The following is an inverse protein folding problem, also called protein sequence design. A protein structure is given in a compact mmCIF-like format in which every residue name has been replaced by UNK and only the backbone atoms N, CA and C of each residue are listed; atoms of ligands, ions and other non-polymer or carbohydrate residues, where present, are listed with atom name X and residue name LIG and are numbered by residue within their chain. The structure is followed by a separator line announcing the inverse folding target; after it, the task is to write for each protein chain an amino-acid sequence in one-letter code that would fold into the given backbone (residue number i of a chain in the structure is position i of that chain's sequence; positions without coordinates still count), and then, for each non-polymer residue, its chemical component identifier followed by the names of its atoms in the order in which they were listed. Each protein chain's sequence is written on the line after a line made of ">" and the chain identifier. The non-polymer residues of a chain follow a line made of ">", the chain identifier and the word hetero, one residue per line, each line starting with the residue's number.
data_IF_128005560735
#
_entry.id   IF_128005560735
#
_cell.length_a   1.000
_cell.length_b   1.000
_cell.length_c   1.000
_cell.angle_alpha   90.00
_cell.angle_beta   90.00
_cell.angle_gamma   90.00
#
_symmetry.space_group_name_H-M   'P 1'
#
loop_
_entity.id
_entity.type
_entity.pdbx_description
1 polymer ?
#
# COMPACT_ATOMS: atom_id res chain seq x y z
N UNK A 1 -6.91 12.12 37.67
CA UNK A 1 -6.11 12.53 36.73
C UNK A 1 -7.04 12.76 35.60
N UNK A 2 -7.50 13.79 34.77
CA UNK A 2 -8.48 13.88 33.58
C UNK A 2 -7.56 13.53 32.87
N UNK A 3 -8.07 12.19 31.80
CA UNK A 3 -7.30 11.90 30.42
C UNK A 3 -7.62 13.61 29.75
N UNK A 4 -6.54 13.72 28.67
CA UNK A 4 -7.36 14.52 27.99
C UNK A 4 -8.09 14.48 26.96
N UNK A 5 -9.85 14.70 27.27
CA UNK A 5 -10.44 14.29 25.88
C UNK A 5 -9.77 14.84 24.53
N UNK A 6 -9.15 13.78 23.98
CA UNK A 6 -8.52 14.45 22.53
C UNK A 6 -10.02 13.76 21.30
N UNK A 7 -11.09 14.15 21.80
CA UNK A 7 -12.45 13.21 20.72
C UNK A 7 -12.15 14.20 19.72
N UNK A 8 -11.88 15.26 19.62
CA UNK A 8 -11.74 16.22 18.96
C UNK A 8 -10.53 16.01 17.90
N UNK A 9 -9.74 15.53 18.25
CA UNK A 9 -8.23 15.56 17.22
C UNK A 9 -8.50 14.83 15.84
N UNK A 10 -8.55 15.96 15.10
CA UNK A 10 -8.54 14.86 13.16
C UNK A 10 -7.40 15.02 12.61
N UNK A 11 -6.21 15.27 12.80
CA UNK A 11 -4.58 15.22 12.32
C UNK A 11 -3.94 14.96 14.25
N UNK A 12 -3.11 13.83 14.02
CA UNK A 12 -1.84 13.65 15.06
C UNK A 12 -0.80 13.08 13.87
N UNK A 13 0.20 13.85 13.86
CA UNK A 13 1.75 13.80 13.50
C UNK A 13 2.93 13.80 14.97
N UNK A 14 3.65 12.48 14.44
CA UNK A 14 4.43 12.36 15.16
C UNK A 14 6.10 12.19 14.58
N UNK A 15 6.67 13.37 14.77
CA UNK A 15 7.99 13.62 13.85
C UNK A 15 8.94 13.72 14.94
N UNK A 16 9.89 12.85 14.52
CA UNK A 16 11.55 12.84 15.38
C UNK A 16 11.03 13.07 16.91
N UNK A 17 10.19 11.99 17.33
CA UNK A 17 10.36 11.43 18.59
C UNK A 17 11.06 10.33 18.76
N UNK A 18 12.20 10.18 18.89
CA UNK A 18 13.54 9.72 19.20
C UNK A 18 13.49 8.97 20.72
N UNK A 19 13.16 9.30 21.42
CA UNK A 19 13.02 8.88 22.45
C UNK A 19 11.60 8.15 22.40
N UNK A 20 10.40 7.67 21.50
CA UNK A 20 9.35 6.94 21.98
C UNK A 20 9.79 5.67 21.74
N UNK A 21 9.43 4.42 22.63
CA UNK A 21 9.73 3.25 22.94
C UNK A 21 8.24 2.91 22.02
N UNK A 22 7.25 3.27 22.36
CA UNK A 22 5.84 2.74 21.97
C UNK A 22 5.18 4.04 21.13
N UNK A 23 3.96 3.77 19.81
CA UNK A 23 3.47 4.50 20.02
C UNK A 23 2.43 4.49 20.73
N UNK A 24 1.79 6.04 20.77
CA UNK A 24 0.82 5.84 21.76
C UNK A 24 -0.76 4.82 21.09
N UNK A 25 -1.96 4.45 21.74
CA UNK A 25 -2.72 4.07 21.65
C UNK A 25 -3.87 4.92 20.32
N UNK A 26 -4.20 5.39 19.17
CA UNK A 26 -4.89 5.96 18.41
C UNK A 26 -6.15 5.82 18.08
N UNK A 27 -6.39 4.45 18.02
CA UNK A 27 -7.49 3.59 17.06
C UNK A 27 -9.13 3.84 18.17
N UNK A 28 -8.52 4.19 18.87
CA UNK A 28 -10.26 4.95 19.52
C UNK A 28 -10.80 6.02 19.23
N UNK A 29 -9.64 6.89 18.63
CA UNK A 29 -10.19 8.46 18.12
C UNK A 29 -11.01 8.22 16.92
N UNK A 30 -12.55 9.08 17.49
CA UNK A 30 -13.47 8.76 16.40
C UNK A 30 -12.89 9.95 14.92
N UNK A 31 -12.76 11.31 15.23
CA UNK A 31 -12.68 12.24 14.32
C UNK A 31 -11.15 12.14 13.69
N UNK A 32 -10.42 11.25 14.02
CA UNK A 32 -8.81 11.29 13.54
C UNK A 32 -8.96 10.87 11.92
N UNK A 33 -8.66 11.69 11.09
CA UNK A 33 -8.38 11.97 9.56
C UNK A 33 -7.23 11.45 9.17
N UNK A 34 -6.14 12.00 9.83
CA UNK A 34 -5.00 11.99 9.44
C UNK A 34 -3.83 11.60 10.38
N UNK A 35 -2.68 10.90 9.97
CA UNK A 35 -2.03 10.12 11.08
C UNK A 35 -0.88 10.41 10.49
N UNK A 36 0.36 10.28 10.75
CA UNK A 36 2.10 10.89 10.14
C UNK A 36 2.91 10.39 11.33
N UNK A 37 3.30 9.01 10.89
CA UNK A 37 4.45 9.04 11.92
C UNK A 37 5.61 9.05 10.63
N UNK A 38 6.33 10.08 11.62
CA UNK A 38 7.79 10.18 10.96
C UNK A 38 9.08 10.25 11.96
N UNK A 39 10.15 9.71 11.37
CA UNK A 39 11.43 9.51 12.06
C UNK A 39 11.52 9.01 13.61
N UNK A 40 10.53 8.47 13.57
CA UNK A 40 10.43 7.13 15.03
C UNK A 40 11.21 6.20 14.98
N UNK A 41 12.75 6.56 15.55
CA UNK A 41 13.96 5.41 15.41
C UNK A 41 13.94 4.74 16.16
N UNK A 42 13.73 4.60 17.52
CA UNK A 42 13.71 3.41 18.45
C UNK A 42 12.20 2.46 18.04
N UNK A 43 10.96 2.69 17.51
CA UNK A 43 9.79 2.37 17.45
C UNK A 43 10.58 0.50 16.43
N UNK A 44 10.37 -0.43 17.34
CA UNK A 44 10.25 -1.71 16.48
C UNK A 44 9.35 -2.21 16.20
N UNK A 45 7.93 -2.13 16.53
CA UNK A 45 6.59 -3.04 16.32
C UNK A 45 5.67 -1.84 16.53
N UNK A 46 4.62 -1.65 15.32
CA UNK A 46 3.16 -1.63 15.44
C UNK A 46 2.11 -2.74 15.97
N UNK A 47 2.11 -2.68 17.39
CA UNK A 47 1.50 -3.99 18.22
C UNK A 47 0.10 -3.11 18.31
N UNK A 48 -0.72 -4.53 18.82
CA UNK A 48 -2.27 -4.47 18.89
C UNK A 48 -2.71 -2.78 19.66
N UNK A 49 -1.73 -2.89 21.12
CA UNK A 49 -2.13 -1.66 21.36
C UNK A 49 -2.52 -0.41 20.66
N UNK A 50 -1.48 -0.05 19.31
CA UNK A 50 -2.13 0.75 18.40
C UNK A 50 -3.41 1.25 18.31
N UNK A 51 -3.99 -0.02 17.96
CA UNK A 51 -5.13 -0.51 17.67
C UNK A 51 -6.41 -0.08 18.78
N UNK A 52 -6.22 0.10 19.68
CA UNK A 52 -7.02 0.26 21.31
C UNK A 52 -7.66 -0.95 20.95
N UNK A 53 -7.25 -2.34 20.92
CA UNK A 53 -7.33 -3.59 21.27
C UNK A 53 -6.64 -4.01 22.59
N UNK A 54 -7.26 -4.38 23.20
CA UNK A 54 -6.07 -5.02 24.69
C UNK A 54 -5.92 -6.91 24.47
N UNK A 55 -5.12 -7.38 24.63
CA UNK A 55 -5.02 -8.61 24.80
C UNK A 55 -6.07 -9.03 25.57
N UNK A 56 -7.06 -8.55 26.66
CA UNK A 56 -7.89 -8.80 27.85
C UNK A 56 -9.13 -8.21 27.49
N UNK A 57 -9.61 -9.47 26.04
CA UNK A 57 -11.56 -9.06 26.33
C UNK A 57 -11.51 -10.33 26.18
N UNK A 58 -11.56 -11.49 26.22
CA UNK A 58 -12.16 -13.09 26.22
C UNK A 58 -13.11 -12.97 27.28
N UNK A 59 -13.34 -12.36 28.25
CA UNK A 59 -14.48 -12.02 29.32
C UNK A 59 -15.61 -11.38 29.19
N UNK A 60 -16.33 -11.21 28.51
CA UNK A 60 -17.93 -11.18 28.20
C UNK A 60 -18.65 -12.17 26.83
N UNK A 61 -18.97 -12.53 27.18
CA UNK A 61 -19.91 -13.09 26.48
C UNK A 61 -21.41 -12.62 26.31
N UNK A 62 -21.58 -11.93 26.33
CA UNK A 62 -23.26 -11.52 26.64
C UNK A 62 -23.63 -9.98 26.87
N UNK A 63 -23.03 -9.48 25.69
CA UNK A 63 -23.47 -8.53 25.14
C UNK A 63 -23.50 -7.75 23.23
N UNK A 64 -24.80 -7.39 22.97
CA UNK A 64 -24.77 -7.81 21.31
C UNK A 64 -23.46 -7.55 20.91
N UNK A 65 -23.14 -8.47 19.66
CA UNK A 65 -22.25 -8.26 18.62
C UNK A 65 -21.94 -7.12 17.94
N UNK A 66 -21.26 -5.79 18.65
CA UNK A 66 -20.52 -4.82 17.78
C UNK A 66 -19.28 -4.61 17.10
N UNK A 67 -19.00 -5.14 15.95
CA UNK A 67 -17.85 -4.88 15.69
C UNK A 67 -17.42 -4.26 16.11
N UNK A 68 -16.02 -4.16 17.10
CA UNK A 68 -15.15 -3.79 17.60
C UNK A 68 -14.49 -2.40 16.64
N UNK A 69 -14.60 -1.29 15.76
CA UNK A 69 -14.19 -0.67 15.02
C UNK A 69 -12.98 0.34 15.00
N UNK A 70 -12.01 0.04 14.96
CA UNK A 70 -10.85 0.56 15.15
C UNK A 70 -10.44 1.52 13.80
N UNK A 71 -9.91 2.86 14.60
CA UNK A 71 -9.27 3.93 13.43
C UNK A 71 -10.70 4.18 12.88
N UNK A 72 -12.03 4.71 12.86
CA UNK A 72 -13.27 4.62 12.34
C UNK A 72 -13.10 6.02 11.05
N UNK A 73 -12.50 7.24 11.39
CA UNK A 73 -12.45 7.99 10.61
C UNK A 73 -11.01 8.08 9.36
N UNK A 74 -10.20 7.30 9.98
CA UNK A 74 -8.94 7.48 9.66
C UNK A 74 -9.11 7.46 7.81
N UNK A 75 -8.45 8.72 7.66
CA UNK A 75 -8.41 8.77 5.60
C UNK A 75 -7.07 8.46 5.08
N UNK A 76 -6.23 8.94 5.96
CA UNK A 76 -4.41 8.97 5.25
C UNK A 76 -3.47 8.41 6.41
N UNK A 77 -2.93 7.54 6.54
CA UNK A 77 -1.79 7.12 7.19
C UNK A 77 -0.67 7.00 6.14
N UNK A 78 0.66 8.15 7.16
CA UNK A 78 1.65 8.35 6.82
C UNK A 78 2.72 7.70 7.63
N UNK A 79 3.47 6.73 7.41
CA UNK A 79 4.56 6.05 7.87
C UNK A 79 6.04 6.21 7.04
N UNK A 80 6.78 7.06 7.64
CA UNK A 80 7.86 7.40 6.85
C UNK A 80 9.27 7.61 8.35
N UNK A 81 10.40 7.16 7.12
CA UNK A 81 11.73 6.87 8.16
C UNK A 81 11.90 6.29 9.51
N UNK A 82 11.62 5.10 9.26
CA UNK A 82 10.85 4.45 10.74
C UNK A 82 11.84 3.00 10.49
N UNK A 83 13.13 3.19 10.27
CA UNK A 83 14.43 2.15 9.53
C UNK A 83 14.71 1.60 10.83
N UNK A 84 13.72 1.01 12.34
CA UNK A 84 14.04 -0.11 13.01
C UNK A 84 12.76 -0.90 13.02
N UNK A 85 11.54 0.03 12.40
CA UNK A 85 10.07 -0.80 12.55
C UNK A 85 10.69 -1.83 11.80
N UNK A 86 10.06 -3.10 12.73
CA UNK A 86 10.31 -4.80 12.22
C UNK A 86 9.27 -5.33 11.98
N UNK A 87 8.39 -4.77 12.51
CA UNK A 87 6.63 -5.35 12.36
C UNK A 87 5.82 -4.38 12.35
N UNK A 88 4.23 -4.98 11.42
CA UNK A 88 3.13 -4.63 11.58
C UNK A 88 2.22 -4.84 11.97
N UNK A 89 1.71 -4.99 13.31
CA UNK A 89 0.94 -6.72 13.36
C UNK A 89 -0.62 -6.46 13.15
N UNK A 90 -0.98 -7.53 12.68
CA UNK A 90 -2.27 -7.52 11.54
C UNK A 90 -3.41 -7.94 12.88
N UNK A 91 -4.03 -6.80 12.67
CA UNK A 91 -5.83 -7.02 13.99
C UNK A 91 -6.52 -7.83 12.84
N UNK A 92 -6.71 -8.68 11.67
CA UNK A 92 -7.60 -9.22 11.29
C UNK A 92 -7.81 -10.73 12.46
N UNK A 93 -7.21 -10.63 12.51
CA UNK A 93 -6.75 -11.98 13.84
C UNK A 93 -8.08 -12.00 15.06
N UNK A 94 -8.46 -10.37 15.25
CA UNK A 94 -9.05 -10.63 16.60
C UNK A 94 -10.68 -10.03 16.56
N UNK A 95 -11.10 -10.71 15.41
CA UNK A 95 -12.53 -10.15 14.99
C UNK A 95 -12.51 -8.44 14.80
N UNK A 96 -11.28 -7.28 15.16
CA UNK A 96 -12.05 -5.93 15.11
C UNK A 96 -11.87 -5.67 13.41
N UNK A 97 -12.73 -4.47 13.21
CA UNK A 97 -12.20 -4.23 11.79
C UNK A 97 -11.54 -2.70 12.06
N UNK A 98 -10.62 -2.85 11.14
CA UNK A 98 -9.74 -2.30 11.45
C UNK A 98 -9.66 -1.25 9.57
N UNK A 99 -9.24 -0.04 10.13
CA UNK A 99 -9.29 1.07 9.20
C UNK A 99 -10.28 0.58 7.92
N UNK A 100 -11.67 0.97 8.40
CA UNK A 100 -12.90 0.84 7.27
C UNK A 100 -12.97 2.39 6.45
N UNK A 101 -12.22 3.43 6.44
CA UNK A 101 -11.92 4.71 6.08
C UNK A 101 -10.92 4.78 5.24
N UNK A 102 -9.88 4.07 5.19
CA UNK A 102 -8.57 4.56 4.73
C UNK A 102 -8.89 4.73 3.29
N UNK A 103 -8.20 5.48 2.74
CA UNK A 103 -7.97 6.22 1.40
C UNK A 103 -6.46 6.20 0.57
N UNK A 104 -5.42 6.22 1.58
CA UNK A 104 -4.55 6.88 1.32
C UNK A 104 -3.40 6.10 2.76
N UNK A 105 -2.51 5.32 2.03
CA UNK A 105 -1.10 4.54 2.94
C UNK A 105 0.18 4.72 2.25
N UNK A 106 0.85 5.48 2.39
CA UNK A 106 2.24 5.72 2.82
C UNK A 106 3.29 5.25 3.55
N UNK A 107 4.34 4.42 2.95
CA UNK A 107 4.94 3.60 3.54
C UNK A 107 6.64 3.86 2.97
N UNK A 108 7.21 4.67 3.41
CA UNK A 108 8.66 5.08 3.24
C UNK A 108 9.83 5.01 4.31
N UNK A 109 10.59 4.51 3.47
CA UNK A 109 11.99 4.36 4.16
C UNK A 109 11.69 3.18 5.66
N UNK A 110 11.02 2.48 5.61
CA UNK A 110 11.01 1.37 6.89
C UNK A 110 11.75 0.17 6.39
N UNK A 111 12.76 -0.11 5.74
CA UNK A 111 13.76 -0.96 5.56
C UNK A 111 13.54 -2.05 5.91
N UNK A 112 13.79 -2.33 7.10
CA UNK A 112 13.34 -3.50 8.16
C UNK A 112 11.99 -4.05 8.32
N UNK A 113 10.76 -3.54 7.47
CA UNK A 113 9.39 -3.76 8.16
C UNK A 113 9.51 -5.15 7.17
N UNK A 114 9.09 -5.94 8.04
CA UNK A 114 8.46 -7.80 7.24
C UNK A 114 7.21 -8.05 7.34
N UNK A 115 6.74 -7.44 7.78
CA UNK A 115 5.32 -7.19 8.00
C UNK A 115 4.07 -6.03 7.69
N UNK A 116 2.74 -6.20 7.40
CA UNK A 116 2.09 -5.29 6.88
C UNK A 116 0.50 -5.98 7.37
N UNK A 117 -0.47 -5.33 8.02
CA UNK A 117 -2.03 -5.57 7.56
C UNK A 117 -2.60 -5.96 6.34
N UNK A 118 -3.29 -6.36 6.32
CA UNK A 118 -3.64 -7.08 5.12
C UNK A 118 -5.60 -6.25 4.70
N UNK A 119 -5.68 -5.74 5.46
CA UNK A 119 -7.42 -4.79 5.71
C UNK A 119 -7.33 -3.41 5.31
N UNK A 120 -7.53 -3.18 4.44
CA UNK A 120 -8.07 -1.97 3.64
C UNK A 120 -8.82 -1.75 2.50
N UNK A 121 -10.32 -1.95 2.93
CA UNK A 121 -11.60 -2.41 2.41
C UNK A 121 -11.36 -0.79 1.19
N UNK A 122 -11.04 0.47 1.46
CA UNK A 122 -11.75 1.48 0.90
C UNK A 122 -10.07 2.12 0.56
N UNK A 123 -8.89 1.35 0.36
CA UNK A 123 -7.65 1.98 -0.31
C UNK A 123 -7.64 2.49 -1.05
N UNK A 124 -7.59 3.70 -1.47
CA UNK A 124 -7.63 4.28 -3.53
C UNK A 124 -5.89 4.96 -3.61
N UNK A 125 -5.23 4.86 -2.95
CA UNK A 125 -3.46 5.11 -2.82
C UNK A 125 -2.72 4.06 -2.32
N UNK A 126 -1.88 3.69 -2.51
CA UNK A 126 -1.11 2.84 -2.04
C UNK A 126 0.38 3.41 -2.42
N UNK A 127 1.32 4.19 -1.66
CA UNK A 127 2.85 4.30 -2.29
C UNK A 127 3.79 3.37 -1.12
N UNK A 128 4.69 2.47 -1.93
CA UNK A 128 5.81 2.31 -0.95
C UNK A 128 6.85 2.23 -1.41
N UNK A 129 8.11 3.07 -0.75
CA UNK A 129 9.06 3.71 -1.32
C UNK A 129 10.49 2.79 0.02
N UNK A 130 11.41 2.50 -0.94
CA UNK A 130 12.73 2.60 0.04
C UNK A 130 12.53 1.61 0.78
N UNK A 131 12.37 0.10 0.12
CA UNK A 131 12.09 -0.98 1.25
C UNK A 131 12.93 -2.39 1.22
N UNK A 132 13.90 -2.73 2.06
CA UNK A 132 13.98 -3.93 2.28
C UNK A 132 13.74 -5.19 1.47
N UNK A 133 12.29 -5.50 1.98
CA UNK A 133 11.89 -6.73 1.46
C UNK A 133 10.70 -6.19 0.86
N UNK A 134 9.75 -7.16 0.26
CA UNK A 134 8.74 -7.04 -0.62
C UNK A 134 7.63 -7.40 0.07
N UNK A 135 7.55 -8.01 1.52
CA UNK A 135 6.65 -8.88 2.14
C UNK A 135 5.91 -7.75 2.84
N UNK A 136 5.62 -6.45 2.82
CA UNK A 136 5.25 -5.60 3.08
C UNK A 136 4.00 -5.18 2.38
N UNK A 137 4.55 -4.74 0.66
CA UNK A 137 3.82 -4.51 -0.28
C UNK A 137 2.73 -6.06 -0.37
N UNK A 138 3.57 -7.28 -0.42
CA UNK A 138 2.90 -8.72 -0.80
C UNK A 138 1.65 -8.89 0.15
N UNK A 139 1.47 -8.43 1.43
CA UNK A 139 0.55 -8.76 2.50
C UNK A 139 -0.54 -7.88 2.08
N UNK A 140 -0.12 -6.60 1.80
CA UNK A 140 -1.16 -5.58 1.21
C UNK A 140 -1.76 -5.75 -0.09
N UNK A 141 -0.97 -5.75 -0.93
CA UNK A 141 -1.80 -6.31 -2.33
C UNK A 141 -2.71 -7.80 -2.09
N UNK A 142 -2.06 -8.68 -1.60
CA UNK A 142 -2.50 -10.05 -2.12
C UNK A 142 -3.86 -9.93 -1.17
N UNK A 143 -4.45 -9.06 -0.92
CA UNK A 143 -5.23 -9.44 0.29
C UNK A 143 -6.77 -9.46 -0.59
N UNK A 144 -7.67 -9.91 -0.21
CA UNK A 144 -8.78 -9.96 -1.22
C UNK A 144 -10.12 -8.75 -1.08
N UNK A 145 -9.78 -7.79 0.10
CA UNK A 145 -10.51 -7.04 0.56
C UNK A 145 -9.80 -5.75 -0.19
N UNK A 146 -8.47 -5.79 -1.10
CA UNK A 146 -8.11 -4.39 -1.55
C UNK A 146 -8.48 -4.77 -2.65
N UNK A 147 -9.87 -3.63 -3.18
CA UNK A 147 -10.43 -3.90 -4.30
C UNK A 147 -10.87 -2.59 -4.85
N UNK A 148 -10.40 -1.52 -4.43
CA UNK A 148 -10.83 0.00 -4.58
C UNK A 148 -9.34 1.09 -5.02
N UNK A 149 -8.39 0.21 -5.07
CA UNK A 149 -7.21 1.15 -5.62
C UNK A 149 -6.92 1.48 -7.01
N UNK A 150 -6.70 2.67 -6.94
CA UNK A 150 -6.98 3.79 -8.40
C UNK A 150 -5.62 4.22 -8.48
N UNK A 151 -4.78 3.96 -7.31
CA UNK A 151 -2.67 4.38 -7.67
C UNK A 151 -2.30 3.51 -6.94
N UNK A 152 -1.20 2.68 -7.76
CA UNK A 152 -0.35 2.13 -7.03
C UNK A 152 1.09 2.67 -7.41
N UNK A 153 1.57 3.14 -6.47
CA UNK A 153 3.55 3.70 -7.01
C UNK A 153 3.99 2.72 -6.06
N UNK A 154 5.47 2.22 -6.65
CA UNK A 154 6.60 0.85 -5.81
C UNK A 154 7.58 1.68 -6.43
N UNK A 155 8.09 1.81 -5.46
CA UNK A 155 9.47 2.73 -5.08
C UNK A 155 10.94 2.21 -4.64
N UNK A 156 12.00 1.39 -5.38
CA UNK A 156 13.13 1.07 -4.70
C UNK A 156 12.75 -0.09 -3.61
N UNK A 157 12.20 -1.12 -4.08
CA UNK A 157 12.11 -2.27 -3.09
C UNK A 157 12.68 -3.48 -3.69
N UNK A 158 14.15 -3.96 -2.59
CA UNK A 158 15.31 -4.35 -2.91
C UNK A 158 14.78 -5.90 -3.34
N UNK A 159 14.20 -6.18 -2.87
CA UNK A 159 13.86 -7.90 -2.81
C UNK A 159 12.50 -8.01 -3.98
N UNK A 160 11.93 -6.94 -4.47
CA UNK A 160 10.77 -7.09 -5.44
C UNK A 160 10.82 -7.92 -6.62
N UNK A 161 10.67 -9.14 -6.74
CA UNK A 161 11.14 -9.57 -7.81
C UNK A 161 9.70 -9.48 -9.16
N UNK A 162 8.46 -9.94 -8.60
CA UNK A 162 7.47 -10.17 -8.94
C UNK A 162 6.11 -9.45 -8.80
N UNK A 163 5.37 -8.41 -9.28
CA UNK A 163 3.81 -8.37 -8.44
C UNK A 163 2.86 -9.47 -8.53
N UNK A 164 2.22 -9.51 -7.52
CA UNK A 164 0.99 -10.27 -7.59
C UNK A 164 0.27 -10.34 -8.29
N UNK A 165 0.28 -11.34 -8.89
CA UNK A 165 -0.80 -11.66 -10.47
C UNK A 165 -2.31 -11.45 -9.99
N UNK A 166 -3.17 -11.56 -8.88
CA UNK A 166 -4.09 -11.30 -8.77
C UNK A 166 -4.84 -9.63 -8.47
N UNK A 167 -3.55 -9.06 -8.25
CA UNK A 167 -3.58 -7.42 -7.85
C UNK A 167 -4.81 -6.61 -8.97
N UNK A 168 -4.50 -7.24 -10.19
CA UNK A 168 -5.05 -6.60 -11.49
C UNK A 168 -6.26 -6.69 -11.75
N UNK A 169 -6.74 -7.88 -11.73
CA UNK A 169 -8.48 -8.36 -11.87
C UNK A 169 -8.86 -7.95 -10.54
N UNK A 170 -8.85 -7.94 -9.91
CA UNK A 170 -9.51 -7.12 -8.42
C UNK A 170 -9.81 -5.75 -8.38
N UNK A 171 -8.71 -4.98 -8.76
CA UNK A 171 -8.52 -3.72 -8.78
C UNK A 171 -8.62 -2.96 -10.26
N UNK A 172 -9.99 -3.35 -10.27
CA UNK A 172 -10.66 -2.95 -12.36
C UNK A 172 -10.51 -1.24 -12.09
N UNK A 173 -10.22 -0.87 -10.61
CA UNK A 173 -10.60 0.66 -11.17
C UNK A 173 -8.91 1.67 -10.94
N UNK A 174 -8.30 0.38 -10.94
CA UNK A 174 -6.66 1.29 -11.08
C UNK A 174 -6.06 1.73 -12.54
N UNK A 175 -5.93 3.15 -12.10
CA UNK A 175 -5.68 4.34 -13.40
C UNK A 175 -4.18 4.64 -13.26
N UNK A 176 -3.37 4.23 -12.15
CA UNK A 176 -2.25 4.69 -12.64
C UNK A 176 -1.27 3.60 -11.80
N UNK A 177 -0.25 2.98 -12.25
CA UNK A 177 1.09 2.45 -12.01
C UNK A 177 2.18 3.14 -11.96
N UNK A 178 2.84 3.05 -11.28
CA UNK A 178 3.82 3.99 -11.23
C UNK A 178 5.54 2.47 -10.53
N UNK A 179 6.23 2.21 -10.91
CA UNK A 179 7.50 1.22 -10.55
C UNK A 179 9.21 2.13 -11.06
N UNK A 180 9.73 2.27 -9.77
CA UNK A 180 10.80 3.30 -9.88
C UNK A 180 11.87 2.41 -9.15
N UNK A 181 12.90 2.07 -9.60
CA UNK A 181 14.04 1.65 -9.24
C UNK A 181 14.17 0.52 -8.52
N UNK A 182 13.38 -0.48 -8.97
CA UNK A 182 12.59 -1.87 -8.65
C UNK A 182 13.51 -2.58 -9.45
N UNK A 183 15.30 -2.84 -9.11
CA UNK A 183 16.09 -3.36 -9.54
C UNK A 183 15.95 -4.84 -10.10
N UNK A 184 15.32 -5.36 -8.56
CA UNK A 184 15.64 -6.87 -9.29
C UNK A 184 14.22 -7.33 -9.72
N UNK A 185 13.35 -6.42 -10.27
CA UNK A 185 11.73 -6.54 -10.60
C UNK A 185 11.99 -7.52 -12.00
N UNK A 186 11.99 -8.86 -11.88
CA UNK A 186 11.97 -9.56 -13.56
C UNK A 186 10.87 -9.39 -13.67
N UNK A 187 9.72 -9.88 -13.41
CA UNK A 187 8.23 -9.82 -14.23
C UNK A 187 7.68 -8.83 -13.65
N UNK A 188 6.54 -8.42 -14.60
CA UNK A 188 4.69 -8.06 -14.50
C UNK A 188 3.78 -8.97 -14.62
N UNK A 189 3.12 -9.24 -14.27
CA UNK A 189 2.29 -10.07 -14.80
C UNK A 189 0.73 -9.45 -15.26
N UNK A 190 0.35 -10.36 -16.25
CA UNK A 190 -0.79 -9.78 -16.85
C UNK A 190 -1.42 -8.82 -16.18
N UNK A 191 -2.02 -7.32 -17.01
CA UNK A 191 -2.69 -6.65 -16.54
C UNK A 191 -4.14 -6.59 -17.18
N UNK A 192 -4.09 -8.50 -16.99
CA UNK A 192 -6.17 -8.59 -17.00
C UNK A 192 -6.52 -7.69 -16.46
N UNK A 193 -7.86 -6.92 -16.56
CA UNK A 193 -8.86 -6.63 -15.17
C UNK A 193 -8.56 -5.14 -15.05
N UNK A 194 -7.74 -5.04 -15.22
CA UNK A 194 -7.49 -3.04 -15.43
C UNK A 194 -7.42 -2.66 -16.46
N UNK A 195 -7.41 -3.48 -17.70
CA UNK A 195 -7.13 -2.52 -19.75
C UNK A 195 -8.13 -1.55 -19.81
N UNK A 196 -9.51 -1.53 -19.36
CA UNK A 196 -10.06 -0.40 -19.08
C UNK A 196 -10.57 1.17 -18.38
N UNK A 197 -9.74 1.11 -17.31
CA UNK A 197 -9.19 2.10 -16.38
C UNK A 197 -7.72 2.62 -16.35
N UNK A 198 -6.59 1.97 -16.37
CA UNK A 198 -5.44 2.14 -16.27
C UNK A 198 -5.00 3.05 -17.61
N UNK A 199 -5.04 4.38 -17.06
CA UNK A 199 -4.39 5.49 -17.63
C UNK A 199 -3.59 5.98 -18.08
N UNK A 200 -2.06 5.17 -17.41
CA UNK A 200 -0.78 5.71 -16.95
C UNK A 200 0.19 4.71 -16.37
N UNK A 201 1.12 4.19 -17.49
CA UNK A 201 2.05 3.30 -16.94
C UNK A 201 3.40 3.22 -16.76
N UNK A 202 4.45 3.65 -15.61
CA UNK A 202 5.33 4.19 -15.58
C UNK A 202 6.04 3.82 -15.07
N UNK A 203 7.40 2.83 -15.64
CA UNK A 203 8.33 1.63 -15.45
C UNK A 203 9.69 2.73 -15.48
N UNK A 204 10.73 2.80 -14.58
CA UNK A 204 11.65 3.64 -14.26
C UNK A 204 12.37 2.72 -13.76
N UNK A 205 14.14 2.38 -14.42
CA UNK A 205 15.29 2.07 -13.62
C UNK A 205 14.96 0.62 -12.74
N UNK A 206 14.02 0.00 -13.70
CA UNK A 206 14.01 -1.34 -13.47
C UNK A 206 14.49 -2.11 -14.29
N UNK A 207 15.98 -2.65 -13.82
CA UNK A 207 17.29 -3.18 -14.42
C UNK A 207 16.72 -5.21 -15.24
N UNK A 208 16.28 -5.81 -14.26
CA UNK A 208 15.77 -6.85 -14.18
C UNK A 208 14.83 -7.09 -15.29
N UNK A 209 14.05 -6.15 -15.71
CA UNK A 209 12.83 -6.10 -16.35
C UNK A 209 13.10 -6.65 -18.00
N UNK A 210 12.86 -8.05 -18.48
CA UNK A 210 13.45 -8.50 -19.69
C UNK A 210 12.30 -8.29 -20.65
N UNK A 211 10.82 -8.00 -19.90
CA UNK A 211 9.73 -7.54 -21.04
C UNK A 211 8.80 -7.39 -20.35
N UNK A 212 7.52 -6.85 -21.06
CA UNK A 212 6.39 -6.28 -20.27
C UNK A 212 5.22 -7.11 -20.57
N UNK A 213 4.11 -7.33 -20.28
CA UNK A 213 2.69 -8.04 -20.04
C UNK A 213 2.13 -8.49 -21.57
N UNK A 214 2.16 -9.12 -22.44
CA UNK A 214 1.99 -9.34 -23.50
C UNK A 214 0.57 -8.84 -23.64
N UNK A 215 -0.27 -8.59 -22.78
CA UNK A 215 -1.81 -8.10 -23.09
C UNK A 215 -1.55 -6.40 -22.84
N UNK A 216 -0.18 -5.71 -22.77
CA UNK A 216 -0.15 -4.46 -23.26
C UNK A 216 -1.03 -3.71 -23.81
N UNK A 217 -0.82 -4.10 -25.27
CA UNK A 217 -2.02 -4.04 -26.30
C UNK A 217 -3.46 -3.81 -26.18
N UNK A 218 -3.95 -5.16 -24.98
CA UNK A 218 -5.30 -4.62 -24.54
C UNK A 218 -5.68 -3.46 -23.85
N UNK A 219 -4.83 -2.81 -23.82
CA UNK A 219 -5.18 -1.33 -22.59
C UNK A 219 -5.74 -0.45 -23.34
N UNK A 220 -6.80 -0.54 -23.57
CA UNK A 220 -7.89 0.61 -24.42
C UNK A 220 -7.68 2.16 -24.08
N UNK A 221 -7.76 2.12 -22.84
CA UNK A 221 -7.96 3.08 -21.66
C UNK A 221 -6.44 3.83 -21.78
N UNK A 222 -5.27 3.69 -22.28
CA UNK A 222 -3.80 3.89 -21.36
C UNK A 222 -3.81 5.13 -22.60
N UNK A 223 -3.37 6.07 -21.77
CA UNK A 223 -3.20 7.84 -22.37
C UNK A 223 -1.43 7.75 -22.70
N UNK A 224 -0.86 7.44 -21.20
CA UNK A 224 0.79 7.92 -21.03
C UNK A 224 1.16 6.33 -20.78
N UNK A 225 2.37 5.91 -21.74
CA UNK A 225 3.39 5.02 -21.47
C UNK A 225 4.32 5.37 -21.49
N UNK A 226 5.26 5.51 -19.85
CA UNK A 226 6.42 5.63 -20.05
C UNK A 226 7.81 4.92 -19.68
N UNK A 227 8.43 4.24 -20.47
CA UNK A 227 9.22 3.17 -19.64
C UNK A 227 10.79 4.26 -19.84
N UNK A 228 11.73 3.89 -19.06
CA UNK A 228 12.93 4.45 -18.58
C UNK A 228 14.23 4.05 -18.05
N UNK A 229 15.28 3.98 -18.67
CA UNK A 229 16.38 3.43 -17.85
C UNK A 229 16.21 2.20 -17.12
N UNK A 230 15.51 0.89 -18.34
CA UNK A 230 15.08 -0.25 -18.31
C UNK A 230 16.61 -1.40 -18.72
N UNK A 231 17.68 -1.00 -18.38
CA UNK A 231 18.54 -2.06 -19.32
C UNK A 231 18.53 -2.98 -19.76
N UNK A 232 17.79 -4.35 -18.95
CA UNK A 232 18.23 -5.08 -20.15
C UNK A 232 16.42 -5.55 -20.80
N UNK A 233 15.46 -4.48 -20.98
CA UNK A 233 14.24 -4.47 -21.62
C UNK A 233 14.50 -4.93 -23.35
N UNK A 234 14.31 -5.89 -23.71
CA UNK A 234 14.90 -6.38 -25.16
C UNK A 234 13.43 -6.27 -25.83
N UNK A 235 12.55 -6.47 -25.34
CA UNK A 235 11.02 -6.68 -25.99
C UNK A 235 9.71 -5.54 -25.27
N UNK A 236 9.53 -4.12 -26.24
CA UNK A 236 8.21 -4.06 -25.54
C UNK A 236 7.05 -4.82 -26.73
N UNK A 237 5.96 -5.19 -26.19
CA UNK A 237 4.75 -5.94 -26.93
C UNK A 237 4.41 -5.14 -27.90
N UNK A 238 4.70 -5.34 -29.15
CA UNK A 238 4.24 -4.87 -30.37
C UNK A 238 2.36 -5.48 -30.60
N UNK A 239 1.52 -4.39 -30.27
CA UNK A 239 0.43 -4.82 -29.54
C UNK A 239 -0.23 -5.61 -32.01
N UNK A 240 -0.11 -6.60 -31.90
CA UNK A 240 -0.30 -8.18 -32.76
C UNK A 240 -1.46 -8.54 -32.90
N UNK A 241 -1.90 -7.35 -33.50
CA UNK A 241 -4.05 -7.79 -33.74
C UNK A 241 -4.54 -6.34 -34.36
N UNK A 242 -5.60 -6.16 -34.13
CA UNK A 242 -6.49 -5.07 -34.51
C UNK A 242 -6.95 -4.31 -33.19
N UNK A 243 -6.39 -4.54 -32.20
CA UNK A 243 -6.61 -3.59 -30.68
C UNK A 243 -5.18 -3.57 -30.36
N UNK A 244 -4.96 -2.03 -30.79
CA UNK A 244 -4.44 -1.45 -30.38
C UNK A 244 -4.39 -0.89 -28.88
N UNK A 245 -3.27 0.40 -28.58
CA UNK A 245 -3.06 1.25 -27.30
C UNK A 245 -3.85 2.71 -28.26
N UNK A 246 -5.43 2.55 -28.40
CA UNK A 246 -6.11 3.73 -28.80
C UNK A 246 -6.51 4.82 -28.19
N UNK A 247 -6.08 5.04 -27.01
CA UNK A 247 -6.09 5.99 -26.08
C UNK A 247 -4.80 7.22 -26.43
N UNK A 248 -3.78 6.04 -26.78
CA UNK A 248 -2.19 6.60 -25.98
C UNK A 248 -1.61 8.24 -26.97
N UNK A 249 -1.41 8.81 -26.30
CA UNK A 249 -1.47 10.23 -26.23
C UNK A 249 0.01 10.63 -26.40
N UNK A 250 0.95 9.54 -25.18
CA UNK A 250 2.31 9.75 -24.60
C UNK A 250 3.20 8.56 -24.37
N UNK A 251 3.67 8.68 -25.51
CA UNK A 251 4.98 6.83 -25.84
C UNK A 251 6.20 7.60 -25.07
N UNK A 252 7.05 6.88 -23.87
CA UNK A 252 8.42 7.36 -24.04
C UNK A 252 9.28 6.26 -23.43
N UNK A 253 9.92 5.59 -24.47
CA UNK A 253 10.37 4.67 -24.20
C UNK A 253 12.19 4.95 -24.21
#
# INVERSE_FOLDING_TARGET
>A
MKMLELDKLFEIELINCYNCEKIPMLGHLPLLKYLKLKGLTNIRSIEFSFYGVSYCSSTSRNDGQETRVSFPSLKSLIIEEMPNLTEWANAQMSGVQVFPCLEILKIENCCKLTTAPNLFPCLKKLHIENMDSDLPLSNIISSSNLTSLVRLSIRGILELTCLVGDLFYKNQNLAYLDLWACENLAYIPHLWGCGTFLKRLEITFCDELMELPDDLGSLDSLEALDISFCNNLQLIPYPSGQKGLSSLRRLNI
#
